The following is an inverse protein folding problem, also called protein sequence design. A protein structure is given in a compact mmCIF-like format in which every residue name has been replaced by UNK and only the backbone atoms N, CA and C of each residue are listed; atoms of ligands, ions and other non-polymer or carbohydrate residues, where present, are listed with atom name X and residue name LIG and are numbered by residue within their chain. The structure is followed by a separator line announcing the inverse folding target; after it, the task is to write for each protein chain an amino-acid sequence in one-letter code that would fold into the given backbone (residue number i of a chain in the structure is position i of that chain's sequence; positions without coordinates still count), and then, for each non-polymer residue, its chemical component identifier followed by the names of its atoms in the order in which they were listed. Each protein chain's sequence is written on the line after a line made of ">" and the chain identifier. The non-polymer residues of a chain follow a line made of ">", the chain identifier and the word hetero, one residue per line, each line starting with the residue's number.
data_IF_778769248072
#
_entry.id   IF_778769248072
#
_cell.length_a   1.000
_cell.length_b   1.000
_cell.length_c   1.000
_cell.angle_alpha   90.00
_cell.angle_beta   90.00
_cell.angle_gamma   90.00
#
_symmetry.space_group_name_H-M   'P 1'
#
loop_
_entity.id
_entity.type
_entity.pdbx_description
1 polymer ?
#
# COMPACT_ATOMS: atom_id res chain seq x y z
N UNK A 1 14.21 19.38 -12.19
CA UNK A 1 13.52 17.77 -13.23
C UNK A 1 11.68 18.26 -13.83
N UNK A 2 12.25 19.22 -14.75
CA UNK A 2 11.20 19.86 -15.54
C UNK A 2 10.59 18.28 -16.82
N UNK A 3 9.94 17.53 -16.59
CA UNK A 3 9.59 16.75 -17.62
C UNK A 3 9.01 15.35 -17.20
N UNK A 4 9.21 15.01 -15.84
CA UNK A 4 8.66 13.50 -15.83
C UNK A 4 7.32 13.36 -14.79
N UNK A 5 6.68 14.55 -14.55
CA UNK A 5 5.24 14.85 -13.87
C UNK A 5 5.44 15.34 -12.64
N UNK A 6 4.49 15.22 -11.58
CA UNK A 6 4.13 15.14 -10.76
C UNK A 6 4.04 14.06 -9.84
N UNK A 7 4.49 13.28 -8.58
CA UNK A 7 3.37 12.83 -7.75
C UNK A 7 2.38 12.54 -7.43
N UNK A 8 1.46 11.80 -7.64
CA UNK A 8 0.06 11.83 -7.53
C UNK A 8 -0.20 12.56 -6.25
N UNK A 9 -1.38 13.77 -6.14
CA UNK A 9 -1.51 14.27 -4.82
C UNK A 9 -0.10 15.49 -4.81
N UNK A 10 0.37 15.71 -6.01
CA UNK A 10 1.59 16.61 -5.75
C UNK A 10 3.07 16.24 -5.12
N UNK A 11 3.02 15.22 -4.37
CA UNK A 11 3.82 15.49 -3.46
C UNK A 11 4.68 13.64 -3.26
N UNK A 12 5.35 13.09 -3.78
CA UNK A 12 6.06 11.90 -3.33
C UNK A 12 6.12 12.11 -1.45
N UNK A 13 5.39 10.77 -1.06
CA UNK A 13 4.83 10.61 0.02
C UNK A 13 6.07 9.44 0.40
N UNK A 14 7.51 9.38 0.75
CA UNK A 14 8.07 8.07 1.28
C UNK A 14 8.05 8.29 2.74
N UNK A 15 7.91 6.85 3.28
CA UNK A 15 7.57 7.06 4.83
C UNK A 15 8.58 5.71 5.08
N UNK A 16 9.51 5.41 4.63
CA UNK A 16 11.25 4.99 5.17
C UNK A 16 11.62 6.15 6.23
N UNK A 17 12.06 5.69 7.56
CA UNK A 17 12.94 5.84 8.33
C UNK A 17 13.90 6.26 8.02
N UNK A 18 14.61 7.04 8.42
CA UNK A 18 16.12 7.61 8.41
C UNK A 18 16.99 7.83 9.65
N UNK A 19 18.22 7.33 9.45
CA UNK A 19 19.22 8.27 10.46
C UNK A 19 18.48 7.55 11.92
N UNK A 20 18.51 8.47 13.20
CA UNK A 20 18.46 8.09 14.88
C UNK A 20 17.02 7.90 14.43
N UNK A 21 16.17 8.57 13.64
CA UNK A 21 14.31 8.11 14.02
C UNK A 21 14.14 6.54 13.81
N UNK A 22 14.87 5.81 12.82
CA UNK A 22 14.53 4.68 12.29
C UNK A 22 15.38 3.54 13.80
N UNK A 23 16.37 4.20 14.11
CA UNK A 23 16.99 3.19 15.46
C UNK A 23 15.85 3.25 16.68
N UNK A 24 15.57 4.49 17.33
CA UNK A 24 14.45 4.82 18.08
C UNK A 24 13.32 3.94 17.70
N UNK A 25 12.57 3.96 16.85
CA UNK A 25 11.21 3.08 16.26
C UNK A 25 11.72 1.89 15.99
N UNK A 26 13.00 1.25 15.54
CA UNK A 26 13.37 0.21 15.63
C UNK A 26 13.19 -0.96 17.19
N UNK A 27 13.82 0.09 18.24
CA UNK A 27 14.02 -0.42 19.52
C UNK A 27 12.75 -0.33 20.29
N UNK A 28 11.57 0.63 19.75
CA UNK A 28 10.49 0.92 20.27
C UNK A 28 9.72 -0.18 19.68
N UNK A 29 9.58 -0.88 18.31
CA UNK A 29 8.62 -1.70 17.58
C UNK A 29 9.04 -3.58 17.89
N UNK A 30 9.84 -3.24 19.02
CA UNK A 30 10.43 -4.84 19.72
C UNK A 30 9.79 -5.02 21.16
N UNK A 31 8.88 -3.85 21.65
CA UNK A 31 7.94 -3.89 22.83
C UNK A 31 6.50 -3.66 22.34
N UNK A 32 6.06 -2.99 21.16
CA UNK A 32 4.74 -2.61 20.97
C UNK A 32 4.05 -4.11 20.50
N UNK A 33 2.54 -4.08 20.64
CA UNK A 33 1.57 -5.22 20.09
C UNK A 33 2.18 -4.80 18.79
N UNK A 34 1.92 -6.40 17.61
CA UNK A 34 2.03 -6.85 17.01
C UNK A 34 1.22 -6.98 15.92
N UNK A 35 0.86 -6.22 14.76
CA UNK A 35 0.00 -7.42 13.64
C UNK A 35 1.20 -7.97 12.33
N UNK A 36 0.51 -8.60 11.91
CA UNK A 36 1.21 -10.09 11.22
C UNK A 36 0.68 -9.70 10.22
N UNK A 37 1.08 -9.16 8.68
CA UNK A 37 0.63 -9.01 7.88
C UNK A 37 0.61 -10.05 6.43
N UNK A 38 -0.02 -10.58 5.95
CA UNK A 38 -0.49 -11.30 4.78
C UNK A 38 0.56 -10.65 3.96
N UNK A 39 0.51 -11.25 2.63
CA UNK A 39 2.03 -10.76 1.18
C UNK A 39 0.87 -10.36 0.92
N UNK A 40 -0.82 -9.92 0.88
CA UNK A 40 -1.47 -8.45 0.48
C UNK A 40 -1.06 -7.66 1.13
N UNK A 41 -0.96 -7.56 2.46
CA UNK A 41 -1.02 -6.63 2.72
C UNK A 41 0.71 -5.64 3.29
N UNK A 42 1.57 -7.04 3.23
CA UNK A 42 2.61 -6.80 3.10
C UNK A 42 3.35 -6.00 1.72
N UNK A 43 2.45 -6.32 0.45
CA UNK A 43 2.90 -5.27 -0.94
C UNK A 43 1.94 -4.65 -0.68
N UNK A 44 1.20 -3.84 -0.27
CA UNK A 44 0.29 -2.88 0.33
C UNK A 44 0.82 -1.62 1.16
N UNK A 45 2.08 -2.36 2.35
CA UNK A 45 2.80 -1.63 2.77
C UNK A 45 3.68 -1.37 1.75
N UNK A 46 4.79 -1.79 1.33
CA UNK A 46 5.44 -2.00 0.44
C UNK A 46 5.68 -0.61 -0.38
N UNK A 47 4.00 -0.78 -1.01
CA UNK A 47 3.88 0.59 -1.54
C UNK A 47 3.72 1.96 -1.09
N UNK A 48 3.13 1.93 -0.03
CA UNK A 48 2.93 3.02 0.95
C UNK A 48 4.10 3.34 1.58
N UNK A 49 5.04 2.56 2.14
CA UNK A 49 6.18 3.02 2.36
C UNK A 49 7.35 3.86 1.20
N UNK A 50 7.20 3.35 0.15
CA UNK A 50 8.17 3.80 -1.05
C UNK A 50 7.54 4.92 -1.62
N UNK A 51 6.05 5.18 -1.27
CA UNK A 51 5.34 6.36 -1.64
C UNK A 51 4.69 6.21 -2.97
N UNK A 52 5.26 4.81 -3.37
CA UNK A 52 3.98 4.48 -4.38
C UNK A 52 2.41 4.48 -4.42
N UNK A 53 1.89 4.83 -3.52
CA UNK A 53 0.75 4.91 -2.99
C UNK A 53 0.51 6.26 -2.70
N UNK A 54 1.17 7.63 -2.97
CA UNK A 54 1.05 8.91 -2.69
C UNK A 54 -0.52 9.03 -2.76
N UNK A 55 -1.04 10.09 -2.88
CA UNK A 55 -0.93 10.81 -0.78
C UNK A 55 -1.18 10.32 0.00
N UNK A 56 -1.07 8.81 -0.15
CA UNK A 56 -1.87 7.77 1.37
C UNK A 56 -0.06 8.08 1.78
N UNK A 57 -0.31 8.18 3.04
CA UNK A 57 0.60 8.58 4.33
C UNK A 57 0.44 7.17 5.03
N UNK A 58 -0.82 6.38 4.78
CA UNK A 58 -0.49 5.18 5.65
C UNK A 58 -2.13 4.00 5.53
N UNK A 59 -2.65 3.48 6.22
CA UNK A 59 -3.86 2.84 5.71
C UNK A 59 -5.24 3.28 5.74
N UNK A 60 -5.74 3.37 5.26
CA UNK A 60 -6.80 4.08 4.57
C UNK A 60 -8.23 4.54 6.43
N UNK A 61 -8.20 5.91 6.97
CA UNK A 61 -9.48 5.74 7.99
C UNK A 61 -10.86 5.20 7.08
N UNK A 62 -11.91 5.81 8.24
CA UNK A 62 -13.42 4.89 7.66
C UNK A 62 -13.63 6.10 6.52
N UNK A 63 -13.11 7.71 6.84
CA UNK A 63 -14.18 8.62 5.51
C UNK A 63 -13.37 8.28 4.28
N UNK A 64 -11.97 7.82 4.29
CA UNK A 64 -11.10 7.99 2.83
C UNK A 64 -11.78 6.35 2.35
N UNK A 65 -11.95 5.36 2.82
CA UNK A 65 -12.20 4.01 3.08
C UNK A 65 -13.52 4.52 2.79
N UNK A 66 -15.11 4.62 3.06
CA UNK A 66 -16.21 5.41 2.73
C UNK A 66 -16.17 5.82 1.02
N UNK A 67 -15.72 6.70 0.59
CA UNK A 67 -15.55 7.80 -0.22
C UNK A 67 -15.05 6.71 -1.36
N UNK A 68 -13.80 6.07 -0.89
CA UNK A 68 -13.00 5.39 -2.23
C UNK A 68 -14.26 4.54 -2.61
N UNK A 69 -15.13 3.23 -1.64
CA UNK A 69 -15.84 2.75 -1.83
C UNK A 69 -17.12 2.97 -3.05
N UNK A 70 -17.54 4.40 -2.21
CA UNK A 70 -19.23 4.82 -2.75
C UNK A 70 -18.46 5.73 -3.65
N UNK A 71 -17.71 6.80 -4.33
CA UNK A 71 -17.15 7.46 -4.94
C UNK A 71 -16.26 7.41 -5.92
N UNK A 72 -15.21 6.35 -5.44
CA UNK A 72 -13.74 6.24 -6.11
C UNK A 72 -13.07 6.99 -6.08
N UNK A 73 -13.07 8.01 -4.49
CA UNK A 73 -12.10 9.25 -4.54
C UNK A 73 -11.74 8.88 -3.10
N UNK A 74 -10.78 9.77 -2.68
CA UNK A 74 -10.13 10.01 -0.83
C UNK A 74 -11.39 11.07 -0.91
N UNK A 75 -11.27 10.92 0.67
CA UNK A 75 -12.57 12.43 0.86
C UNK A 75 -11.81 13.27 0.98
N UNK A 76 -10.67 13.61 0.51
CA UNK A 76 -10.16 14.75 -0.29
C UNK A 76 -10.65 15.14 -1.72
N UNK A 77 -10.91 14.39 -2.77
CA UNK A 77 -11.63 14.60 -3.77
C UNK A 77 -10.90 13.91 -4.97
N UNK A 78 -9.52 13.38 -4.28
CA UNK A 78 -8.66 13.03 -5.41
C UNK A 78 -9.25 11.62 -5.83
N UNK A 79 -9.21 11.73 -6.89
CA UNK A 79 -9.84 9.89 -7.68
C UNK A 79 -8.96 8.87 -6.97
N UNK A 80 -9.32 7.57 -6.71
CA UNK A 80 -8.73 6.30 -5.91
C UNK A 80 -9.65 5.42 -6.10
N UNK A 81 -9.39 4.58 -6.81
CA UNK A 81 -10.30 3.38 -7.39
C UNK A 81 -10.66 1.91 -6.05
N UNK A 82 -9.35 2.22 -5.51
CA UNK A 82 -9.27 0.50 -4.51
C UNK A 82 -8.78 0.92 -3.28
N UNK A 83 -9.87 0.48 -2.06
CA UNK A 83 -9.58 0.42 -1.07
C UNK A 83 -8.00 0.08 0.13
N UNK A 84 -7.46 0.82 0.52
CA UNK A 84 -6.11 0.13 0.64
C UNK A 84 -6.19 0.28 2.29
N UNK A 85 -6.17 -0.93 2.68
CA UNK A 85 -6.70 -1.05 4.26
C UNK A 85 -5.76 -2.14 4.80
N UNK A 86 -5.95 -2.05 6.07
CA UNK A 86 -5.34 -3.24 7.32
C UNK A 86 -5.94 -4.13 7.94
N UNK A 87 -6.33 -5.22 7.24
CA UNK A 87 -7.67 -5.84 7.81
C UNK A 87 -6.97 -7.12 8.65
N UNK A 88 -7.52 -6.93 10.14
CA UNK A 88 -7.14 -8.13 11.04
C UNK A 88 -8.38 -8.57 12.06
N UNK A 89 -8.29 -9.95 12.33
CA UNK A 89 -8.89 -10.58 13.42
C UNK A 89 -9.35 -9.88 14.42
N UNK A 90 -10.30 -10.57 14.96
CA UNK A 90 -11.39 -9.46 16.42
C UNK A 90 -10.02 -10.31 17.27
N UNK A 91 -9.39 -11.17 17.49
CA UNK A 91 -8.56 -11.57 18.79
C UNK A 91 -7.43 -10.72 18.05
N UNK A 92 -6.69 -10.31 17.20
CA UNK A 92 -5.59 -9.41 17.30
C UNK A 92 -6.31 -7.68 17.10
N UNK A 93 -7.21 -7.37 16.75
CA UNK A 93 -7.75 -6.02 17.35
C UNK A 93 -8.08 -6.16 18.62
N UNK A 94 -8.22 -7.14 19.04
CA UNK A 94 -8.67 -7.02 20.68
C UNK A 94 -7.27 -6.06 21.71
N UNK A 95 -6.16 -6.55 20.70
CA UNK A 95 -4.95 -6.32 21.65
C UNK A 95 -4.42 -4.96 21.43
N UNK A 96 -4.97 -4.14 20.40
CA UNK A 96 -4.80 -2.77 19.75
C UNK A 96 -5.78 -1.94 20.65
N UNK A 97 -5.34 -0.49 20.61
CA UNK A 97 -6.05 0.55 21.16
C UNK A 97 -5.88 1.53 19.92
N UNK A 98 -7.04 2.30 19.90
CA UNK A 98 -7.09 3.78 19.11
C UNK A 98 -6.11 4.68 19.95
N UNK A 99 -5.04 5.47 19.23
CA UNK A 99 -4.40 6.29 19.47
C UNK A 99 -3.21 5.63 20.16
N UNK A 100 -3.21 4.16 20.10
CA UNK A 100 -1.87 3.45 20.39
C UNK A 100 -1.35 3.16 19.24
N UNK A 101 0.03 2.51 19.03
CA UNK A 101 0.95 1.95 18.06
C UNK A 101 1.04 0.59 18.01
N UNK A 102 1.15 0.48 16.44
CA UNK A 102 1.74 -1.34 16.55
C UNK A 102 2.43 -1.25 15.59
N UNK A 103 3.75 -2.73 15.81
CA UNK A 103 4.58 -3.36 14.92
C UNK A 103 4.05 -3.81 13.65
N UNK A 104 4.39 -3.53 12.49
CA UNK A 104 3.97 -4.62 11.19
C UNK A 104 5.12 -5.57 11.19
N UNK A 105 4.24 -6.53 10.87
CA UNK A 105 5.20 -7.83 10.56
C UNK A 105 4.92 -8.66 9.25
N UNK A 106 5.80 -8.80 8.57
CA UNK A 106 5.77 -9.85 7.62
C UNK A 106 5.18 -10.74 8.13
N UNK A 107 5.37 -12.26 6.93
CA UNK A 107 4.70 -13.38 7.07
C UNK A 107 5.87 -14.24 8.15
N UNK A 108 7.10 -13.45 7.52
CA UNK A 108 8.65 -13.93 8.17
C UNK A 108 8.86 -14.04 9.84
N UNK A 109 7.92 -12.70 9.70
CA UNK A 109 7.80 -12.25 11.73
C UNK A 109 8.53 -10.99 11.67
N UNK A 110 9.18 -10.78 10.76
CA UNK A 110 10.65 -9.46 10.32
C UNK A 110 9.75 -8.26 10.79
N UNK A 111 10.48 -7.39 11.63
CA UNK A 111 9.59 -6.26 11.59
C UNK A 111 9.91 -5.04 10.16
N UNK A 112 8.91 -4.64 9.54
CA UNK A 112 8.77 -3.67 8.48
C UNK A 112 8.84 -2.34 9.10
N UNK A 113 7.90 -2.08 9.98
CA UNK A 113 7.74 -0.92 10.30
C UNK A 113 6.67 -0.87 11.32
N UNK A 114 6.26 0.56 11.41
CA UNK A 114 4.90 0.75 12.55
C UNK A 114 3.77 0.93 12.28
N UNK A 115 2.59 1.50 12.72
CA UNK A 115 1.50 2.04 12.58
C UNK A 115 1.41 3.30 13.50
N UNK A 116 0.96 4.40 13.73
CA UNK A 116 0.26 5.25 14.97
C UNK A 116 -0.87 4.90 14.42
N UNK A 117 -2.04 4.05 15.17
CA UNK A 117 -3.51 4.09 15.01
C UNK A 117 -4.40 4.74 14.92
N UNK A 118 -4.55 5.54 14.12
CA UNK A 118 -5.66 6.46 14.63
C UNK A 118 -7.28 6.51 14.25
N UNK A 119 -7.59 4.71 14.03
CA UNK A 119 -8.83 4.18 14.43
C UNK A 119 -8.83 2.57 13.96
N UNK A 120 -10.20 2.20 14.58
CA UNK A 120 -10.12 1.01 14.45
C UNK A 120 -11.82 0.48 14.08
N UNK A 121 -12.11 0.52 12.71
CA UNK A 121 -13.92 0.21 12.30
C UNK A 121 -14.34 -1.32 11.23
N UNK A 122 -15.02 -1.24 11.76
CA UNK A 122 -15.72 -2.46 10.46
C UNK A 122 -16.34 -2.67 9.52
N UNK A 123 -15.59 -2.98 8.51
CA UNK A 123 -15.81 -2.43 7.19
C UNK A 123 -17.30 -3.74 6.60
N UNK A 124 -17.64 -3.09 5.88
CA UNK A 124 -19.24 -4.06 5.01
C UNK A 124 -18.83 -4.66 3.35
N UNK A 125 -17.44 -6.22 3.85
CA UNK A 125 -17.31 -6.99 3.19
C UNK A 125 -18.51 -6.56 1.72
N UNK A 126 -19.46 -6.94 2.24
CA UNK A 126 -20.54 -7.11 1.22
C UNK A 126 -20.91 -6.37 0.22
N UNK A 127 -20.48 -5.06 0.65
CA UNK A 127 -20.75 -3.77 0.42
C UNK A 127 -19.92 -3.08 -0.86
N UNK A 128 -18.26 -3.63 -0.23
CA UNK A 128 -17.19 -3.33 -0.79
C UNK A 128 -17.35 -4.25 -1.43
N UNK A 129 -17.95 -5.72 -1.99
CA UNK A 129 -17.44 -5.88 -2.94
C UNK A 129 -18.50 -5.46 -4.32
N UNK A 130 -19.61 -5.40 -4.05
CA UNK A 130 -20.37 -5.36 -4.88
C UNK A 130 -20.17 -3.85 -6.08
N UNK A 131 -19.36 -3.07 -5.21
CA UNK A 131 -18.92 -1.75 -5.35
C UNK A 131 -17.39 -1.62 -5.82
N UNK A 132 -16.90 -2.11 -5.26
CA UNK A 132 -15.41 -2.18 -5.76
C UNK A 132 -15.70 -3.22 -7.24
N UNK A 133 -14.96 -4.94 -7.29
CA UNK A 133 -15.18 -6.02 -7.57
C UNK A 133 -16.57 -5.76 -8.68
N UNK A 134 -17.26 -4.95 -8.54
CA UNK A 134 -18.86 -5.02 -9.28
C UNK A 134 -19.53 -6.80 -9.37
N UNK A 135 -19.12 -7.55 -8.27
CA UNK A 135 -19.74 -8.60 -7.72
C UNK A 135 -19.53 -9.48 -6.41
N UNK A 136 -20.32 -9.75 -5.76
CA UNK A 136 -20.21 -10.26 -4.53
C UNK A 136 -19.81 -12.06 -4.69
N UNK A 137 -19.72 -12.79 -6.02
CA UNK A 137 -19.65 -14.10 -6.13
C UNK A 137 -17.92 -14.44 -5.54
N UNK A 138 -18.04 -15.11 -4.76
CA UNK A 138 -16.88 -16.02 -3.83
C UNK A 138 -15.54 -16.48 -5.12
N UNK A 139 -16.33 -16.91 -6.14
CA UNK A 139 -15.21 -17.61 -7.05
C UNK A 139 -14.86 -16.42 -7.49
N UNK A 140 -14.14 -14.86 -7.30
CA UNK A 140 -14.41 -13.69 -7.97
C UNK A 140 -12.95 -14.04 -6.93
N UNK A 141 -11.60 -13.65 -7.85
CA UNK A 141 -10.38 -14.25 -7.30
C UNK A 141 -10.17 -12.93 -5.99
N UNK A 142 -10.55 -11.51 -5.99
CA UNK A 142 -10.34 -10.02 -5.34
C UNK A 142 -11.75 -10.53 -4.33
N UNK A 143 -12.47 -10.72 -4.67
CA UNK A 143 -13.74 -10.83 -3.82
C UNK A 143 -12.96 -12.28 -2.16
N UNK A 144 -12.84 -13.70 -2.97
CA UNK A 144 -12.31 -14.18 -2.34
C UNK A 144 -11.32 -14.03 -1.69
N UNK A 145 -10.41 -13.11 -2.04
CA UNK A 145 -9.19 -12.52 -0.64
C UNK A 145 -9.90 -12.13 -0.02
N UNK A 146 -10.47 -10.67 -0.47
CA UNK A 146 -11.08 -10.20 0.79
C UNK A 146 -12.08 -9.98 1.91
N UNK A 147 -13.01 -11.78 1.45
CA UNK A 147 -13.78 -12.21 2.39
C UNK A 147 -13.00 -12.92 3.25
N UNK A 148 -11.86 -13.80 2.78
CA UNK A 148 -10.94 -14.39 4.05
C UNK A 148 -10.20 -13.76 4.61
N UNK A 149 -10.06 -12.38 4.57
CA UNK A 149 -9.48 -11.65 5.92
C UNK A 149 -10.07 -11.07 7.06
N UNK A 150 -9.80 -10.77 7.94
CA UNK A 150 -10.67 -9.75 8.72
C UNK A 150 -12.03 -8.93 8.26
N UNK A 151 -13.43 -8.35 9.45
CA UNK A 151 -13.48 -7.29 9.44
C UNK A 151 -13.80 -6.17 9.77
N UNK A 152 -12.50 -6.67 10.75
CA UNK A 152 -11.78 -5.40 11.21
C UNK A 152 -10.62 -4.30 10.28
N UNK A 153 -10.61 -3.36 10.10
CA UNK A 153 -10.00 -2.74 9.90
C UNK A 153 -9.21 -1.64 10.79
N UNK A 154 -7.63 -1.70 10.82
CA UNK A 154 -6.98 -0.97 11.74
C UNK A 154 -6.56 0.29 10.79
N UNK A 155 -6.76 1.38 10.71
CA UNK A 155 -6.00 2.70 10.16
C UNK A 155 -5.27 3.64 10.98
N UNK A 156 -4.11 4.25 10.37
CA UNK A 156 -3.20 5.03 10.65
C UNK A 156 -2.34 5.48 9.86
N UNK A 157 -1.49 6.14 10.37
CA UNK A 157 -0.03 6.49 9.57
C UNK A 157 1.13 5.61 9.93
N UNK A 158 1.86 5.32 8.85
CA UNK A 158 2.88 4.16 8.83
C UNK A 158 4.54 5.18 8.56
N UNK A 159 5.12 4.31 9.64
CA UNK A 159 6.45 4.67 9.49
C UNK A 159 7.14 3.65 9.03
N UNK A 160 8.20 3.21 8.29
CA UNK A 160 8.36 1.94 7.72
C UNK A 160 10.08 2.16 8.34
N UNK A 161 10.61 1.25 8.49
CA UNK A 161 11.96 0.69 9.00
C UNK A 161 12.66 0.07 7.62
N UNK A 162 12.00 -0.75 7.12
CA UNK A 162 12.89 -0.89 6.10
C UNK A 162 11.52 -1.53 5.30
N UNK A 163 11.85 -1.87 3.73
CA UNK A 163 11.16 -2.52 2.97
C UNK A 163 11.27 -3.79 2.54
N UNK A 164 9.80 -4.84 2.08
CA UNK A 164 10.06 -6.26 2.07
C UNK A 164 11.22 -6.67 1.63
N UNK A 165 11.48 -7.98 2.01
CA UNK A 165 12.80 -8.94 1.21
C UNK A 165 11.91 -9.30 -0.10
N UNK A 166 12.71 -9.43 -1.18
CA UNK A 166 12.31 -10.24 -2.25
C UNK A 166 12.83 -11.39 -2.94
N UNK A 167 12.71 -11.73 -2.93
CA UNK A 167 13.79 -13.13 -3.63
C UNK A 167 13.49 -13.02 -4.89
N UNK A 168 15.00 -12.75 -5.63
CA UNK A 168 15.10 -12.83 -6.94
C UNK A 168 15.02 -11.29 -7.80
N UNK A 169 15.73 -10.90 -8.46
CA UNK A 169 15.39 -9.79 -9.12
C UNK A 169 15.08 -8.50 -8.61
N UNK A 170 16.01 -8.44 -7.53
CA UNK A 170 15.82 -7.57 -6.41
C UNK A 170 16.36 -6.01 -7.15
N UNK A 171 17.19 -6.53 -7.42
CA UNK A 171 18.15 -4.94 -8.83
C UNK A 171 16.96 -4.70 -9.93
N UNK A 172 15.93 -5.08 -10.16
CA UNK A 172 14.64 -4.96 -10.67
C UNK A 172 13.71 -4.07 -10.19
N UNK A 173 13.55 -4.12 -8.88
CA UNK A 173 12.62 -3.57 -8.08
C UNK A 173 12.80 -2.26 -8.02
N UNK A 174 12.73 -1.03 -8.70
CA UNK A 174 13.24 0.34 -8.34
C UNK A 174 12.01 0.67 -7.71
N UNK A 175 12.00 1.77 -6.78
CA UNK A 175 11.28 2.57 -5.94
C UNK A 175 10.67 3.40 -7.33
N UNK A 176 9.44 4.75 -6.58
CA UNK A 176 9.50 5.33 -7.36
C UNK A 176 10.76 6.23 -7.25
N UNK A 177 11.41 6.85 -6.74
CA UNK A 177 12.02 7.44 -6.13
C UNK A 177 13.28 6.96 -7.06
N UNK A 178 13.27 5.70 -7.09
CA UNK A 178 15.17 4.88 -7.59
C UNK A 178 14.23 5.09 -9.69
N UNK A 179 13.30 4.98 -9.56
CA UNK A 179 12.48 4.90 -10.92
C UNK A 179 12.79 6.43 -12.20
N UNK A 180 12.54 7.35 -10.74
CA UNK A 180 12.42 9.01 -11.73
C UNK A 180 14.20 9.04 -11.56
N UNK A 181 15.05 8.69 -10.28
CA UNK A 181 16.60 9.31 -11.22
C UNK A 181 16.89 8.26 -12.27
N UNK A 182 16.54 7.27 -12.50
CA UNK A 182 16.99 6.60 -13.76
C UNK A 182 17.07 7.18 -14.77
N UNK A 183 15.18 7.61 -15.23
CA UNK A 183 14.61 8.46 -15.86
C UNK A 183 15.73 9.50 -16.44
N UNK A 184 16.08 10.21 -15.03
CA UNK A 184 17.18 11.71 -14.90
C UNK A 184 18.15 11.69 -15.88
N UNK A 185 19.08 10.54 -15.18
CA UNK A 185 20.33 9.77 -15.54
C UNK A 185 20.28 9.59 -17.50
N UNK A 186 19.02 9.33 -17.70
CA UNK A 186 18.85 8.74 -19.39
C UNK A 186 18.24 9.74 -20.26
N UNK A 187 17.91 11.14 -19.56
CA UNK A 187 17.35 12.40 -20.01
C UNK A 187 16.00 12.36 -20.59
N UNK A 188 15.37 11.20 -20.08
CA UNK A 188 13.99 10.88 -20.24
C UNK A 188 12.91 12.07 -19.80
N UNK A 189 12.26 12.59 -20.93
CA UNK A 189 10.67 13.44 -20.99
C UNK A 189 9.48 13.09 -20.85
N UNK A 190 9.53 12.29 -21.64
CA UNK A 190 8.37 11.57 -21.55
C UNK A 190 9.04 10.03 -21.39
N UNK A 191 7.47 9.66 -20.43
CA UNK A 191 7.21 7.67 -20.17
C UNK A 191 6.51 7.40 -20.20
N UNK A 192 6.16 6.31 -21.33
CA UNK A 192 5.08 5.11 -21.11
C UNK A 192 5.26 3.75 -20.52
N UNK A 193 4.16 4.03 -19.12
CA UNK A 193 4.21 2.71 -18.58
C UNK A 193 3.81 1.80 -18.93
N UNK A 194 3.92 0.47 -19.08
CA UNK A 194 3.17 -0.46 -19.60
C UNK A 194 3.08 -1.58 -18.52
N UNK A 195 1.91 -1.73 -18.04
CA UNK A 195 1.62 -3.01 -17.03
C UNK A 195 1.19 -4.05 -17.58
N UNK A 196 2.05 -5.34 -16.92
CA UNK A 196 1.34 -7.00 -17.48
C UNK A 196 2.05 -7.74 -16.20
N UNK A 197 0.53 -8.65 -16.17
CA UNK A 197 1.04 -9.89 -15.53
C UNK A 197 1.14 -11.33 -16.66
N UNK A 198 1.29 -11.24 -17.71
CA UNK A 198 1.65 -11.50 -18.60
C UNK A 198 2.53 -11.85 -19.32
N UNK A 199 3.08 -13.42 -19.94
CA UNK A 199 4.71 -12.92 -21.10
C UNK A 199 4.06 -11.55 -22.08
N UNK A 200 5.25 -11.41 -22.34
CA UNK A 200 5.09 -10.17 -23.60
C UNK A 200 5.34 -11.19 -24.82
N UNK A 201 4.33 -10.51 -25.71
CA UNK A 201 4.32 -11.64 -27.42
C UNK A 201 4.29 -10.35 -28.24
N UNK A 202 4.10 -10.57 -29.75
CA UNK A 202 4.37 -9.64 -30.67
C UNK A 202 3.13 -8.26 -30.60
N UNK A 203 1.75 -9.02 -30.04
CA UNK A 203 1.02 -7.83 -29.77
C UNK A 203 1.33 -6.72 -28.59
N UNK A 204 2.00 -6.69 -28.00
CA UNK A 204 2.30 -6.56 -26.79
C UNK A 204 3.56 -5.31 -27.10
N UNK A 205 4.35 -5.71 -27.45
CA UNK A 205 6.02 -5.22 -28.46
C UNK A 205 5.11 -4.01 -29.52
N UNK A 206 4.41 -4.54 -30.34
CA UNK A 206 3.91 -3.43 -31.21
C UNK A 206 2.92 -2.22 -30.27
N UNK A 207 2.20 -2.42 -29.55
CA UNK A 207 1.72 -1.60 -28.35
C UNK A 207 2.26 -0.58 -28.15
N UNK A 208 3.90 -1.59 -27.47
CA UNK A 208 4.89 -0.28 -26.78
C UNK A 208 5.45 0.40 -27.73
N UNK A 209 5.51 -0.01 -28.58
CA UNK A 209 6.20 1.04 -29.90
C UNK A 209 5.59 1.79 -30.30
N UNK A 210 4.24 1.47 -30.54
CA UNK A 210 3.65 2.63 -31.02
C UNK A 210 2.93 3.85 -30.04
N UNK A 211 3.29 3.55 -28.59
CA UNK A 211 2.41 4.27 -27.67
C UNK A 211 3.16 5.96 -27.44
#
# INVERSE_FOLDING_TARGET
>A
MTGLGQPYGGTLIDLLATGASREEIGREAATLPSIEMDSRHTSDFELLANGGFSPLDGFMGEADYRSVVDQMTLANGLPWPVPVTLAVSEPEAARLATGGRAALRDDSGFVLGVIDITEIYKRDKKEEAKKVYRTDDEAHPGVAAMYAGGDTIVAGKVTALSLPSHDGMAERRLTPAQTRAEFGKLGWKTVVGFQTRNPIHRAHEYLIKVA
#
